data_IF_267664163789
#
_entry.id   IF_267664163789
#
_cell.length_a   1.000
_cell.length_b   1.000
_cell.length_c   1.000
_cell.angle_alpha   90.00
_cell.angle_beta   90.00
_cell.angle_gamma   90.00
#
_symmetry.space_group_name_H-M   'P 1'
#
loop_
_entity.id
_entity.type
_entity.pdbx_description
1 polymer ?
#
# COMPACT_ATOMS: atom_id res chain seq x y z
N UNK A 1 3.18 6.04 21.00
CA UNK A 1 4.20 5.94 19.87
C UNK A 1 6.03 5.85 20.55
N UNK A 2 5.77 6.56 21.49
CA UNK A 2 7.41 6.16 22.12
C UNK A 2 7.64 4.85 22.41
N UNK A 3 6.70 3.82 23.09
CA UNK A 3 7.08 2.90 23.16
C UNK A 3 7.34 1.58 21.89
N UNK A 4 6.68 2.02 20.57
CA UNK A 4 7.03 1.48 19.35
C UNK A 4 8.74 2.05 18.86
N UNK A 5 8.28 3.29 18.84
CA UNK A 5 10.15 3.79 18.63
C UNK A 5 11.25 2.92 19.52
N UNK A 6 11.04 2.43 20.55
CA UNK A 6 11.89 1.70 21.32
C UNK A 6 12.35 0.50 21.19
N UNK A 7 10.94 -0.07 21.11
CA UNK A 7 10.95 -1.21 20.24
C UNK A 7 11.56 -1.50 18.98
N UNK A 8 11.48 -0.60 17.87
CA UNK A 8 11.56 -0.71 16.67
C UNK A 8 13.02 -0.03 16.70
N UNK A 9 13.93 0.69 17.81
CA UNK A 9 15.25 0.93 17.62
C UNK A 9 16.07 -0.07 17.86
N UNK A 10 15.68 -1.46 18.78
CA UNK A 10 16.34 -2.31 19.07
C UNK A 10 16.35 -3.44 18.59
N UNK A 11 15.70 -3.50 17.35
CA UNK A 11 14.99 -4.51 16.33
C UNK A 11 16.49 -4.61 15.54
N UNK A 12 17.07 -5.96 15.13
CA UNK A 12 18.34 -6.39 14.12
C UNK A 12 17.06 -5.59 12.59
N UNK A 13 18.27 -5.34 11.56
CA UNK A 13 18.13 -4.84 10.33
C UNK A 13 16.55 -5.73 9.52
N UNK A 14 17.37 -7.53 9.41
CA UNK A 14 16.00 -8.13 9.08
C UNK A 14 14.20 -7.88 10.01
N UNK A 15 14.98 -7.82 11.22
CA UNK A 15 13.14 -7.61 12.01
C UNK A 15 12.37 -6.41 11.97
N UNK A 16 13.33 -5.17 11.43
CA UNK A 16 12.94 -4.08 11.64
C UNK A 16 12.44 -4.29 9.68
N UNK A 17 12.71 -4.72 9.38
CA UNK A 17 11.68 -5.04 7.77
C UNK A 17 10.57 -5.78 8.30
N UNK A 18 10.61 -7.48 8.81
CA UNK A 18 9.50 -7.92 9.75
C UNK A 18 8.58 -6.88 10.31
N UNK A 19 8.80 -6.04 10.72
CA UNK A 19 8.26 -5.36 11.67
C UNK A 19 7.21 -4.27 10.87
N UNK A 20 7.52 -3.20 9.82
CA UNK A 20 7.09 -2.58 8.76
C UNK A 20 6.09 -3.34 8.14
N UNK A 21 6.51 -4.61 7.60
CA UNK A 21 5.70 -5.44 7.05
C UNK A 21 4.62 -5.62 7.36
N UNK A 22 4.57 -6.22 8.83
CA UNK A 22 3.71 -6.51 9.98
C UNK A 22 2.58 -5.65 10.30
N UNK A 23 3.06 -4.12 10.38
CA UNK A 23 2.54 -2.87 10.75
C UNK A 23 2.44 -1.62 9.90
N UNK A 24 1.91 -2.09 8.82
CA UNK A 24 1.72 -0.54 7.83
C UNK A 24 0.55 -0.03 7.84
N UNK A 25 -0.31 -0.24 8.68
CA UNK A 25 -1.36 0.23 9.65
C UNK A 25 -0.47 1.51 10.46
N UNK A 26 0.43 1.28 10.46
CA UNK A 26 1.15 2.60 11.71
C UNK A 26 1.80 3.46 10.71
N UNK A 27 1.59 3.14 9.74
CA UNK A 27 2.56 3.93 8.38
C UNK A 27 1.48 5.22 7.71
N UNK A 28 2.39 6.78 7.76
CA UNK A 28 1.36 7.34 6.81
C UNK A 28 0.67 7.00 5.99
N UNK A 29 -0.40 7.69 5.43
CA UNK A 29 -1.02 7.28 4.56
C UNK A 29 -0.32 7.78 3.30
N UNK A 30 0.28 9.18 3.15
CA UNK A 30 1.55 9.53 2.01
C UNK A 30 2.59 8.40 2.17
N UNK A 31 2.82 7.94 3.22
CA UNK A 31 4.00 6.86 3.12
C UNK A 31 3.23 5.59 2.22
N UNK A 32 1.94 5.21 2.68
CA UNK A 32 1.78 4.53 2.00
C UNK A 32 1.46 4.63 0.43
N UNK A 33 0.31 5.79 -0.31
CA UNK A 33 0.50 6.26 -0.92
C UNK A 33 1.54 5.83 -1.80
N UNK A 34 3.04 6.66 -1.56
CA UNK A 34 4.19 6.65 -2.41
C UNK A 34 4.61 5.02 -2.54
N UNK A 35 4.67 4.23 -1.76
CA UNK A 35 5.43 3.01 -2.18
C UNK A 35 3.90 2.25 -2.81
N UNK A 36 2.58 2.18 -2.73
CA UNK A 36 1.71 1.75 -3.83
C UNK A 36 1.38 2.33 -5.03
N UNK A 37 1.80 3.48 -5.59
CA UNK A 37 2.38 4.25 -6.76
C UNK A 37 3.10 3.39 -7.26
N UNK A 38 3.79 2.78 -7.27
CA UNK A 38 4.55 2.25 -8.05
C UNK A 38 4.50 0.80 -8.78
N UNK A 39 3.09 0.33 -7.56
CA UNK A 39 2.77 -0.70 -7.91
C UNK A 39 1.13 -1.22 -8.15
N UNK A 40 0.71 0.46 -8.53
CA UNK A 40 -0.63 0.53 -8.17
C UNK A 40 -1.47 -0.84 -9.04
N UNK A 41 -0.89 -0.98 -10.23
CA UNK A 41 -2.04 -2.06 -10.76
C UNK A 41 -1.66 -3.64 -10.50
N UNK A 42 -0.65 -3.87 -9.95
CA UNK A 42 -0.39 -4.99 -9.04
C UNK A 42 -1.63 -5.09 -7.95
N UNK A 43 -1.69 -3.93 -6.85
CA UNK A 43 -2.63 -3.90 -5.82
C UNK A 43 -3.99 -4.07 -6.28
N UNK A 44 -4.34 -3.49 -7.64
CA UNK A 44 -5.29 -3.62 -7.51
C UNK A 44 -6.60 -4.49 -8.58
N UNK A 45 -5.31 -5.35 -9.32
CA UNK A 45 -5.23 -7.11 -9.24
C UNK A 45 -5.75 -8.07 -8.44
N UNK A 46 -5.07 -7.49 -7.12
CA UNK A 46 -4.64 -8.39 -6.06
C UNK A 46 -6.18 -8.24 -5.19
N UNK A 47 -7.25 -6.66 -5.77
CA UNK A 47 -8.20 -6.82 -4.92
C UNK A 47 -9.04 -7.47 -5.76
N UNK A 48 -9.03 -8.42 -6.63
CA UNK A 48 -9.88 -9.00 -7.70
C UNK A 48 -11.24 -8.20 -8.11
N UNK A 49 -11.39 -7.32 -7.85
CA UNK A 49 -12.58 -6.12 -8.45
C UNK A 49 -12.21 -5.44 -9.72
N UNK A 50 -12.46 -6.11 -10.93
CA UNK A 50 -12.32 -5.27 -12.24
C UNK A 50 -13.26 -3.85 -12.24
N UNK A 51 -14.34 -3.69 -11.32
CA UNK A 51 -15.04 -2.75 -11.22
C UNK A 51 -14.22 -1.65 -10.32
N UNK A 52 -13.64 -2.04 -9.66
CA UNK A 52 -12.71 -1.07 -8.67
C UNK A 52 -11.59 -0.57 -9.57
N UNK A 53 -11.13 -1.33 -10.46
CA UNK A 53 -9.88 -0.81 -11.95
C UNK A 53 -10.70 0.18 -12.61
N UNK A 54 -11.64 -0.52 -12.97
CA UNK A 54 -12.99 0.46 -14.41
C UNK A 54 -13.02 1.92 -13.44
N UNK A 55 -12.97 1.77 -12.27
CA UNK A 55 -13.73 3.03 -11.55
C UNK A 55 -12.68 4.02 -11.71
N UNK A 56 -11.29 3.43 -11.06
CA UNK A 56 -10.44 4.63 -10.59
C UNK A 56 -9.65 4.89 -12.55
N UNK A 57 -9.64 4.14 -13.73
CA UNK A 57 -9.75 4.56 -15.12
C UNK A 57 -10.15 5.60 -15.25
N UNK A 58 -11.93 5.41 -15.16
CA UNK A 58 -13.21 6.34 -15.88
C UNK A 58 -12.88 7.84 -14.85
N UNK A 59 -12.39 7.61 -13.41
CA UNK A 59 -12.26 8.86 -12.85
C UNK A 59 -10.70 9.85 -13.62
N UNK A 60 -9.81 9.54 -14.01
CA UNK A 60 -8.67 9.61 -14.58
C UNK A 60 -8.80 10.24 -15.92
N UNK A 61 -10.26 10.25 -16.63
CA UNK A 61 -10.62 10.74 -17.80
C UNK A 61 -10.97 9.74 -18.78
N UNK A 62 -10.63 8.20 -18.57
CA UNK A 62 -9.95 6.88 -19.64
C UNK A 62 -11.90 6.44 -19.60
N UNK A 63 -12.05 5.89 -20.74
CA UNK A 63 -13.09 5.38 -21.91
C UNK A 63 -12.99 3.69 -20.94
N UNK A 64 -13.81 2.63 -20.30
CA UNK A 64 -13.21 1.59 -19.93
C UNK A 64 -15.05 0.81 -20.58
N UNK A 65 -14.44 -0.27 -21.50
CA UNK A 65 -15.73 -1.12 -21.89
C UNK A 65 -15.32 -2.28 -21.22
N UNK A 66 -16.05 -2.96 -20.77
CA UNK A 66 -15.87 -4.83 -20.61
C UNK A 66 -15.93 -5.83 -21.67
N UNK A 67 -14.92 -6.57 -21.94
CA UNK A 67 -15.40 -7.54 -22.83
C UNK A 67 -15.75 -8.32 -23.10
#
# INVERSE_FOLDING_TARGET
MENVEKAFNGLGRTKKVEFISKNIELASSSAVADYVKGYLFDVLEDVGDDEYVATYLRGKGYKVEKK
#
